data_IF_554642154000
#
_entry.id   IF_554642154000
#
_cell.length_a   1.000
_cell.length_b   1.000
_cell.length_c   1.000
_cell.angle_alpha   90.00
_cell.angle_beta   90.00
_cell.angle_gamma   90.00
#
_symmetry.space_group_name_H-M   'P 1'
#
loop_
_entity.id
_entity.type
_entity.pdbx_description
1 polymer ?
#
# COMPACT_ATOMS: atom_id res chain seq x y z
N UNK A 1 2.58 -33.91 19.16
CA UNK A 1 2.22 -34.22 18.06
C UNK A 1 2.56 -32.53 17.85
N UNK A 2 3.73 -32.67 17.06
CA UNK A 2 4.87 -31.57 16.81
C UNK A 2 3.94 -29.89 16.10
N UNK A 3 4.20 -28.73 16.37
CA UNK A 3 3.63 -27.51 15.98
C UNK A 3 3.84 -27.54 14.50
N UNK A 4 4.85 -27.95 13.97
CA UNK A 4 5.26 -27.94 12.37
C UNK A 4 3.55 -28.50 11.64
N UNK A 5 2.89 -28.98 12.27
CA UNK A 5 1.51 -29.42 11.47
C UNK A 5 0.57 -28.24 10.85
N UNK A 6 0.95 -26.90 11.45
CA UNK A 6 0.16 -25.76 10.33
C UNK A 6 1.10 -24.96 9.85
N UNK A 7 1.95 -24.92 9.46
CA UNK A 7 2.64 -24.18 8.49
C UNK A 7 1.91 -23.93 7.52
N UNK A 8 1.61 -22.47 7.57
CA UNK A 8 1.31 -21.94 6.28
C UNK A 8 2.17 -22.31 4.97
N UNK A 9 2.04 -21.86 3.74
CA UNK A 9 2.62 -22.21 2.68
C UNK A 9 3.89 -20.75 2.68
N UNK A 10 4.77 -21.47 2.69
CA UNK A 10 6.38 -20.25 2.28
C UNK A 10 6.72 -19.90 1.11
N UNK A 11 6.69 -18.64 0.83
CA UNK A 11 6.95 -18.25 -0.52
C UNK A 11 7.86 -17.33 -1.00
N UNK A 12 9.49 -17.63 -0.87
CA UNK A 12 10.26 -17.28 -1.39
C UNK A 12 10.29 -16.21 -2.59
N UNK A 13 10.22 -15.46 -2.21
CA UNK A 13 10.91 -14.19 -3.61
C UNK A 13 12.13 -13.69 -3.85
N UNK A 14 12.52 -13.78 -4.88
CA UNK A 14 14.09 -13.14 -4.93
C UNK A 14 13.66 -12.55 -6.81
N UNK A 15 14.08 -11.14 -6.12
CA UNK A 15 14.19 -9.99 -7.50
C UNK A 15 15.57 -9.71 -7.34
N UNK A 16 15.74 -9.83 -9.41
CA UNK A 16 17.31 -9.66 -9.12
C UNK A 16 17.30 -8.64 -10.33
N UNK A 17 17.70 -7.81 -10.46
CA UNK A 17 18.51 -6.57 -11.74
C UNK A 17 19.57 -7.43 -12.61
N UNK A 18 20.11 -8.67 -12.11
CA UNK A 18 21.33 -9.68 -12.87
C UNK A 18 20.40 -10.69 -13.43
N UNK A 19 21.18 -11.59 -14.26
CA UNK A 19 20.47 -13.45 -14.99
C UNK A 19 21.70 -13.75 -13.76
N UNK A 20 20.59 -14.65 -12.75
CA UNK A 20 21.09 -15.56 -12.12
C UNK A 20 20.90 -16.87 -12.92
N UNK A 21 19.72 -17.11 -13.66
CA UNK A 21 19.58 -18.76 -13.88
C UNK A 21 20.15 -18.53 -16.00
N UNK A 22 21.13 -18.91 -15.53
CA UNK A 22 21.75 -18.41 -17.06
C UNK A 22 20.93 -19.17 -18.26
N UNK A 23 20.60 -20.79 -17.85
CA UNK A 23 19.86 -21.55 -18.82
C UNK A 23 18.42 -20.95 -18.65
N UNK A 24 18.10 -20.05 -18.00
CA UNK A 24 16.18 -20.08 -18.31
C UNK A 24 15.99 -18.34 -19.32
N UNK A 25 15.66 -18.80 -20.14
CA UNK A 25 15.14 -17.67 -20.99
C UNK A 25 14.10 -16.21 -20.44
N UNK A 26 12.75 -17.41 -19.27
CA UNK A 26 12.18 -16.46 -19.23
C UNK A 26 12.72 -15.70 -17.88
N UNK A 27 11.45 -14.25 -17.90
CA UNK A 27 11.91 -13.41 -16.41
C UNK A 27 11.39 -13.69 -15.21
N UNK A 28 10.79 -14.77 -15.28
CA UNK A 28 9.87 -15.08 -13.54
C UNK A 28 10.17 -16.65 -13.99
N UNK A 29 10.80 -17.51 -12.79
CA UNK A 29 11.15 -18.70 -13.02
C UNK A 29 10.73 -19.09 -11.28
N UNK A 30 9.67 -19.81 -11.27
CA UNK A 30 8.89 -21.18 -10.29
C UNK A 30 9.36 -22.13 -10.06
N UNK A 31 9.97 -22.85 -8.87
CA UNK A 31 10.44 -23.43 -8.66
C UNK A 31 10.10 -24.40 -7.43
N UNK A 32 10.54 -25.70 -7.12
CA UNK A 32 9.90 -26.43 -6.22
C UNK A 32 10.95 -27.71 -6.18
N UNK A 33 11.15 -27.57 -4.87
CA UNK A 33 12.31 -28.63 -3.70
C UNK A 33 11.87 -30.36 -3.96
N UNK A 34 12.85 -31.12 -4.64
CA UNK A 34 12.52 -31.89 -4.88
C UNK A 34 13.38 -33.04 -3.99
N UNK A 35 13.11 -34.42 -3.46
CA UNK A 35 14.46 -34.97 -2.35
C UNK A 35 14.70 -35.88 -3.77
N UNK A 36 16.48 -35.92 -3.09
CA UNK A 36 17.66 -36.15 -4.60
C UNK A 36 17.45 -37.45 -5.02
N UNK A 37 16.63 -38.48 -3.97
CA UNK A 37 16.65 -39.45 -4.53
C UNK A 37 15.56 -39.97 -5.21
N UNK A 38 14.19 -39.82 -4.25
CA UNK A 38 13.15 -40.54 -5.32
C UNK A 38 12.39 -39.55 -5.53
N UNK A 39 12.95 -37.80 -5.95
CA UNK A 39 12.38 -36.56 -6.68
C UNK A 39 10.88 -36.80 -6.37
N UNK A 40 10.68 -36.81 -5.31
CA UNK A 40 9.11 -36.42 -4.84
C UNK A 40 9.31 -35.05 -4.05
N UNK A 41 8.29 -34.17 -4.04
CA UNK A 41 8.02 -33.42 -3.69
C UNK A 41 7.39 -33.44 -2.21
N UNK A 42 8.39 -33.76 -0.99
CA UNK A 42 7.52 -33.57 0.26
C UNK A 42 7.31 -32.44 0.50
N UNK A 43 7.84 -31.14 0.21
CA UNK A 43 8.01 -29.79 0.70
C UNK A 43 7.40 -29.05 0.29
N UNK A 44 5.50 -29.17 -0.08
CA UNK A 44 5.13 -29.03 -1.16
C UNK A 44 4.35 -27.45 -1.12
N UNK A 45 4.50 -27.32 0.43
CA UNK A 45 4.28 -25.74 0.91
C UNK A 45 5.46 -24.72 0.65
N UNK A 46 6.44 -25.10 0.37
CA UNK A 46 7.49 -24.30 -0.04
C UNK A 46 7.97 -23.93 -1.64
N UNK A 47 7.79 -22.93 -1.93
CA UNK A 47 7.97 -22.22 -3.07
C UNK A 47 9.10 -21.43 -3.41
N UNK A 48 9.87 -21.36 -4.41
CA UNK A 48 10.63 -20.52 -5.02
C UNK A 48 10.83 -20.19 -6.10
N UNK A 49 10.40 -18.49 -6.46
CA UNK A 49 10.07 -17.63 -7.49
C UNK A 49 11.13 -16.40 -7.61
N UNK A 50 12.30 -16.50 -8.26
CA UNK A 50 13.38 -15.81 -9.32
C UNK A 50 12.27 -14.94 -10.06
N UNK A 51 12.87 -13.65 -9.79
CA UNK A 51 12.25 -12.88 -10.84
C UNK A 51 13.67 -11.81 -11.70
N UNK A 52 13.95 -12.38 -12.24
CA UNK A 52 15.09 -11.95 -13.22
C UNK A 52 14.88 -10.32 -14.42
N UNK A 53 14.93 -9.34 -13.04
CA UNK A 53 14.35 -8.42 -14.36
C UNK A 53 15.14 -7.65 -15.20
N UNK A 54 16.44 -8.03 -15.80
CA UNK A 54 17.69 -8.37 -17.06
C UNK A 54 16.76 -9.45 -18.27
N UNK A 55 16.05 -9.82 -18.01
CA UNK A 55 15.17 -10.62 -18.75
C UNK A 55 14.15 -9.63 -19.11
N UNK A 56 13.42 -9.22 -17.94
CA UNK A 56 11.73 -9.07 -18.43
C UNK A 56 12.49 -7.30 -19.38
N UNK A 57 11.52 -7.60 -20.53
CA UNK A 57 11.52 -6.52 -21.46
C UNK A 57 10.71 -5.59 -22.11
N UNK A 58 9.56 -5.92 -21.45
CA UNK A 58 8.26 -5.89 -21.88
C UNK A 58 8.04 -3.85 -21.77
N UNK A 59 7.78 -3.24 -22.92
CA UNK A 59 7.04 -1.72 -22.55
C UNK A 59 6.05 -1.65 -22.06
N UNK A 60 5.77 -0.71 -20.95
CA UNK A 60 4.26 -0.18 -20.66
C UNK A 60 2.82 -0.55 -21.87
N UNK A 61 3.17 -0.01 -22.17
CA UNK A 61 2.19 -0.68 -23.96
C UNK A 61 1.57 -2.41 -23.82
N UNK A 62 2.75 -2.96 -23.13
CA UNK A 62 2.96 -4.63 -23.45
C UNK A 62 2.61 -5.12 -22.37
N UNK A 63 1.93 -4.52 -21.15
CA UNK A 63 1.99 -4.98 -19.76
C UNK A 63 0.53 -6.04 -19.67
N UNK A 64 0.38 -6.66 -19.58
CA UNK A 64 -1.02 -7.65 -19.71
C UNK A 64 -1.30 -8.04 -18.25
N UNK A 65 -0.48 -7.89 -17.01
CA UNK A 65 -1.55 -8.28 -15.78
C UNK A 65 -0.26 -7.60 -14.76
N UNK A 66 -0.62 -8.24 -13.86
CA UNK A 66 -0.02 -7.15 -12.24
C UNK A 66 0.96 -7.79 -11.91
N UNK A 67 1.43 -8.85 -12.08
CA UNK A 67 2.81 -9.34 -11.74
C UNK A 67 3.80 -8.44 -13.50
N UNK A 68 3.23 -8.33 -14.34
CA UNK A 68 4.50 -7.60 -15.05
C UNK A 68 4.08 -6.32 -14.58
N UNK A 69 3.28 -5.76 -14.44
CA UNK A 69 2.98 -4.27 -13.92
C UNK A 69 4.27 -4.24 -12.07
N UNK A 70 3.97 -5.05 -11.98
CA UNK A 70 5.16 -5.19 -10.90
C UNK A 70 6.70 -5.39 -11.15
N UNK A 71 6.96 -6.07 -12.11
CA UNK A 71 8.26 -6.53 -12.64
C UNK A 71 8.36 -5.42 -13.45
N UNK A 72 7.80 -4.21 -14.12
CA UNK A 72 8.18 -3.00 -14.97
C UNK A 72 8.64 -2.15 -14.08
N UNK A 73 7.46 -1.75 -12.90
CA UNK A 73 8.05 -1.11 -11.42
C UNK A 73 9.18 -1.14 -11.10
N UNK A 74 9.61 -2.45 -10.33
CA UNK A 74 10.69 -2.88 -9.98
C UNK A 74 12.01 -2.82 -10.64
N UNK A 75 12.05 -2.85 -12.13
CA UNK A 75 12.86 -2.26 -13.23
C UNK A 75 13.36 -0.90 -13.14
N UNK A 76 12.28 0.06 -13.57
CA UNK A 76 12.54 1.10 -13.23
C UNK A 76 12.06 2.35 -12.34
N UNK A 77 12.36 1.93 -11.40
CA UNK A 77 12.10 2.46 -10.20
C UNK A 77 13.05 3.62 -9.59
N UNK A 78 13.73 3.05 -9.99
CA UNK A 78 15.54 4.28 -9.90
C UNK A 78 15.62 5.15 -10.98
N UNK A 79 15.04 5.09 -12.10
CA UNK A 79 15.02 5.59 -13.59
C UNK A 79 13.61 6.96 -13.44
N UNK A 80 12.29 6.30 -12.93
CA UNK A 80 11.58 6.76 -13.37
C UNK A 80 11.46 8.15 -12.18
N UNK A 81 10.51 9.39 -12.55
CA UNK A 81 9.75 10.15 -11.43
C UNK A 81 8.73 9.55 -11.09
N UNK A 82 8.19 10.12 -9.61
CA UNK A 82 7.19 9.74 -8.90
C UNK A 82 5.98 9.98 -9.91
N UNK A 83 5.34 11.23 -10.68
CA UNK A 83 4.64 11.52 -11.45
C UNK A 83 4.98 10.90 -12.34
N UNK A 84 5.67 9.97 -12.91
CA UNK A 84 5.98 9.42 -14.57
C UNK A 84 5.02 7.83 -13.98
N UNK A 85 5.52 7.75 -12.58
CA UNK A 85 5.22 6.21 -12.52
C UNK A 85 3.78 6.45 -12.11
N UNK A 86 3.09 7.34 -10.93
CA UNK A 86 1.89 7.40 -11.06
C UNK A 86 0.82 7.37 -12.29
N UNK A 87 1.28 8.28 -13.45
CA UNK A 87 0.50 7.81 -14.66
C UNK A 87 0.89 6.45 -15.54
N UNK A 88 1.87 5.78 -15.13
CA UNK A 88 1.89 4.55 -15.65
C UNK A 88 1.24 3.10 -15.37
N UNK A 89 1.13 3.13 -13.65
CA UNK A 89 0.45 2.08 -13.15
C UNK A 89 -0.94 2.61 -13.08
N UNK A 90 -1.55 3.09 -13.39
CA UNK A 90 -2.56 3.56 -13.07
C UNK A 90 -3.59 3.50 -11.83
N UNK A 91 -4.98 3.80 -11.93
CA UNK A 91 -5.27 3.47 -10.39
C UNK A 91 -5.14 2.74 -9.33
N UNK A 92 -3.89 1.48 -9.59
CA UNK A 92 -3.88 0.75 -8.63
C UNK A 92 -3.20 1.18 -7.56
N UNK A 93 -4.05 1.46 -6.58
CA UNK A 93 -3.79 1.83 -4.97
C UNK A 93 -2.46 1.19 -4.24
N UNK A 94 -2.50 0.04 -4.46
CA UNK A 94 -1.56 -0.93 -4.04
C UNK A 94 -0.07 -0.53 -4.43
N UNK A 95 0.19 -0.18 -6.12
CA UNK A 95 1.30 0.04 -6.53
C UNK A 95 1.78 1.32 -6.09
N UNK A 96 0.66 2.50 -6.13
CA UNK A 96 1.13 3.44 -5.61
C UNK A 96 1.74 3.60 -4.32
N UNK A 97 0.97 3.34 -3.37
CA UNK A 97 1.08 3.01 -1.85
C UNK A 97 2.80 2.22 -2.18
N UNK A 98 3.21 1.38 -2.77
CA UNK A 98 4.63 0.97 -2.86
C UNK A 98 5.68 2.55 -3.52
N UNK A 99 4.96 2.82 -4.51
CA UNK A 99 5.66 4.32 -5.06
C UNK A 99 6.39 5.20 -3.67
N UNK A 100 5.10 5.79 -2.89
CA UNK A 100 5.24 6.13 -1.91
C UNK A 100 6.18 6.06 -0.97
N UNK A 101 6.14 4.73 -0.56
CA UNK A 101 7.30 3.84 0.57
C UNK A 101 8.49 4.32 0.12
N UNK A 102 8.82 3.62 -1.47
CA UNK A 102 10.00 3.78 -1.85
C UNK A 102 11.32 5.19 -1.99
N UNK A 103 9.94 5.95 -2.59
CA UNK A 103 10.05 7.89 -2.69
C UNK A 103 10.32 8.13 -0.82
N UNK A 104 9.90 7.91 0.09
CA UNK A 104 9.92 8.17 1.34
C UNK A 104 11.79 7.60 1.96
N UNK A 105 11.41 6.26 1.66
CA UNK A 105 13.29 5.77 1.88
C UNK A 105 14.78 6.44 1.13
N UNK A 106 13.98 7.04 0.10
CA UNK A 106 15.11 7.49 -0.97
C UNK A 106 15.42 9.15 -0.27
N UNK A 107 14.56 9.87 0.50
CA UNK A 107 14.78 10.95 0.64
C UNK A 107 15.28 11.23 1.59
N UNK A 108 16.84 12.95 1.25
CA UNK A 108 17.14 13.54 2.59
C UNK A 108 16.39 13.55 3.94
N UNK A 109 17.17 13.51 5.16
CA UNK A 109 16.61 13.92 6.14
C UNK A 109 15.21 15.62 6.04
N UNK A 110 16.12 16.45 5.34
CA UNK A 110 15.40 17.54 4.83
C UNK A 110 13.80 17.51 3.83
N UNK A 111 13.78 16.48 3.03
CA UNK A 111 13.07 16.15 2.36
C UNK A 111 11.94 15.39 3.06
N UNK A 112 12.53 14.40 4.00
CA UNK A 112 11.03 13.92 5.02
C UNK A 112 10.66 14.91 6.13
N UNK A 113 11.41 16.04 6.42
CA UNK A 113 11.18 16.93 7.25
C UNK A 113 9.84 17.81 6.83
N UNK A 114 10.05 18.24 5.26
CA UNK A 114 9.27 19.05 4.42
C UNK A 114 7.69 18.61 4.38
N UNK A 115 7.71 17.07 3.63
CA UNK A 115 6.63 16.34 3.88
C UNK A 115 6.34 15.84 5.25
N UNK A 116 6.47 15.17 6.00
CA UNK A 116 5.96 15.27 7.65
C UNK A 116 4.94 16.76 7.68
N UNK A 117 6.18 17.69 7.52
CA UNK A 117 5.00 18.79 8.02
C UNK A 117 3.89 19.31 7.10
N UNK A 118 3.85 19.39 5.60
CA UNK A 118 3.13 19.03 4.58
C UNK A 118 1.49 17.83 5.50
N UNK A 119 1.69 17.01 5.83
CA UNK A 119 1.17 15.95 6.38
C UNK A 119 0.10 16.60 7.39
N UNK A 120 1.34 17.14 8.28
CA UNK A 120 0.79 17.50 10.09
C UNK A 120 -0.41 18.71 9.56
N UNK A 121 0.18 19.52 8.26
CA UNK A 121 -0.59 20.71 8.25
C UNK A 121 -2.09 20.38 8.29
N UNK A 122 -1.95 19.47 6.60
CA UNK A 122 -3.56 18.77 6.25
C UNK A 122 -4.21 18.48 7.38
N UNK A 123 -3.85 17.28 8.01
CA UNK A 123 -3.99 17.09 9.60
C UNK A 123 -4.71 18.00 10.31
N UNK A 124 -3.72 19.10 10.69
CA UNK A 124 -4.36 20.16 11.37
C UNK A 124 -5.52 21.13 10.99
N UNK A 125 -5.78 21.08 9.66
CA UNK A 125 -6.86 21.87 8.92
C UNK A 125 -8.30 20.73 9.61
N UNK A 126 -7.70 19.39 8.73
CA UNK A 126 -8.50 18.52 9.18
C UNK A 126 -9.45 18.71 10.59
N UNK A 127 -8.60 18.18 11.83
CA UNK A 127 -9.20 18.59 12.95
C UNK A 127 -9.63 19.83 13.36
N UNK A 128 -9.33 21.00 12.98
CA UNK A 128 -10.11 22.31 13.04
C UNK A 128 -11.16 22.37 12.47
N UNK A 129 -11.62 22.04 11.34
CA UNK A 129 -12.71 21.72 10.55
C UNK A 129 -13.78 20.66 11.30
N UNK A 130 -13.27 19.64 12.12
CA UNK A 130 -14.14 19.01 12.97
C UNK A 130 -14.64 19.47 13.77
N UNK A 131 -13.17 20.40 14.46
CA UNK A 131 -13.94 20.79 16.11
C UNK A 131 -14.94 21.94 15.56
N UNK A 132 -14.85 22.43 14.30
CA UNK A 132 -15.87 23.84 14.22
C UNK A 132 -17.11 23.25 14.04
N UNK A 133 -17.38 21.86 13.16
CA UNK A 133 -18.30 20.92 13.24
C UNK A 133 -19.08 20.44 14.85
N UNK A 134 -18.46 20.35 15.75
CA UNK A 134 -18.91 19.51 16.85
C UNK A 134 -19.17 20.56 17.80
N UNK A 135 -18.42 22.06 17.44
CA UNK A 135 -18.57 22.98 18.04
C UNK A 135 -20.15 23.70 17.84
N UNK A 136 -20.45 23.53 16.33
CA UNK A 136 -21.75 24.18 15.77
C UNK A 136 -23.26 23.29 16.00
N UNK A 137 -22.95 21.62 16.41
CA UNK A 137 -23.77 20.69 17.16
C UNK A 137 -24.06 21.07 18.33
N UNK A 138 -22.40 21.47 19.09
CA UNK A 138 -22.89 21.89 20.60
C UNK A 138 -24.03 22.71 21.06
N UNK A 139 -23.75 23.82 19.71
CA UNK A 139 -24.31 25.08 19.94
C UNK A 139 -25.93 24.91 19.68
N UNK A 140 -25.91 24.44 18.97
CA UNK A 140 -27.25 24.17 18.20
C UNK A 140 -28.29 23.27 18.88
N UNK A 141 -27.96 22.33 19.98
CA UNK A 141 -28.58 21.70 20.68
C UNK A 141 -28.47 22.22 22.03
N UNK A 142 -27.44 23.20 22.62
CA UNK A 142 -27.89 24.12 23.63
C UNK A 142 -29.03 24.72 23.44
N UNK A 143 -29.35 25.98 22.17
CA UNK A 143 -29.80 26.72 21.69
C UNK A 143 -31.34 25.72 22.19
N UNK A 144 -31.60 24.19 21.04
CA UNK A 144 -32.68 23.34 21.25
C UNK A 144 -33.18 23.69 22.66
N UNK A 145 -32.27 22.77 23.41
CA UNK A 145 -32.90 23.20 25.16
C UNK A 145 -33.09 24.33 25.65
N UNK A 146 -32.69 25.30 25.60
CA UNK A 146 -33.01 26.93 25.85
C UNK A 146 -34.41 27.23 25.67
N UNK A 147 -34.51 26.76 23.93
CA UNK A 147 -35.72 27.20 23.19
C UNK A 147 -36.99 26.19 23.98
N UNK A 148 -37.08 24.66 23.97
CA UNK A 148 -37.35 23.96 25.00
C UNK A 148 -37.60 24.42 26.20
N UNK A 149 -37.12 24.77 26.90
CA UNK A 149 -36.96 25.57 28.57
C UNK A 149 -38.14 26.87 28.35
N UNK A 150 -37.98 27.90 27.71
CA UNK A 150 -38.71 28.70 27.18
C UNK A 150 -39.69 28.49 26.90
N UNK A 151 -40.82 27.88 26.26
CA UNK A 151 -41.54 27.31 25.78
C UNK A 151 -42.31 26.74 27.07
N UNK A 152 -41.47 25.82 27.53
CA UNK A 152 -42.12 25.41 28.79
C UNK A 152 -43.00 26.21 30.01
N UNK A 153 -41.74 27.76 29.94
CA UNK A 153 -42.24 28.49 30.85
C UNK A 153 -43.28 29.14 30.94
N UNK A 154 -43.27 29.57 29.43
CA UNK A 154 -44.75 30.59 28.52
C UNK A 154 -45.95 29.32 28.64
N UNK A 155 -45.82 28.18 28.86
CA UNK A 155 -47.24 27.07 29.00
C UNK A 155 -47.46 27.37 30.81
N UNK A 156 -46.70 27.18 31.62
CA UNK A 156 -46.85 27.31 33.00
C UNK A 156 -47.31 28.85 33.55
N UNK A 157 -47.56 29.92 32.76
CA UNK A 157 -47.71 31.51 33.12
C UNK A 157 -49.27 31.44 32.17
N UNK A 158 -49.65 30.72 31.61
CA UNK A 158 -50.83 30.37 30.80
C UNK A 158 -51.91 29.74 31.06
N UNK A 159 -51.31 28.76 32.81
CA UNK A 159 -52.50 28.40 33.63
C UNK A 159 -53.03 28.74 34.83
#
# INVERSE_FOLDING_TARGET
MAVYAKLRGVIFLAIADFILLLDKKDWRSDNRLLDTKTYENDLQDFYFIFLELAKFNKELDQLGNLQEKWAYFFKHAYESTLEEMENLIGHDFIIKKALYALDQASWSEKELNTYEKMIKTEMDNLAVEEQKIMDAEAKGEARQKISIAKKNVSKKINL
#
